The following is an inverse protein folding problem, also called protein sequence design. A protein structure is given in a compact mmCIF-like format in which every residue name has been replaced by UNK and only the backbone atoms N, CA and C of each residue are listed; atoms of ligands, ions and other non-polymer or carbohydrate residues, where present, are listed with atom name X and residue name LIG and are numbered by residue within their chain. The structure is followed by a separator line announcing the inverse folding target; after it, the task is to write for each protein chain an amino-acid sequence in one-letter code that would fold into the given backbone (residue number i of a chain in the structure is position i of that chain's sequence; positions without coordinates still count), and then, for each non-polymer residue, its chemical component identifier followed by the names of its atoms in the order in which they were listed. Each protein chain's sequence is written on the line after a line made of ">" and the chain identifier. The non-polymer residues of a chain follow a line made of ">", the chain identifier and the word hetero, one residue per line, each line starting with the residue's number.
data_IF_775918339177
#
_entry.id   IF_775918339177
#
_cell.length_a   1.000
_cell.length_b   1.000
_cell.length_c   1.000
_cell.angle_alpha   90.00
_cell.angle_beta   90.00
_cell.angle_gamma   90.00
#
_symmetry.space_group_name_H-M   'P 1'
#
loop_
_entity.id
_entity.type
_entity.pdbx_description
1 polymer ?
#
# COMPACT_ATOMS: atom_id res chain seq x y z
N UNK A 1 14.74 11.60 -5.25
CA UNK A 1 14.94 11.78 -4.53
C UNK A 1 13.78 10.98 -3.42
N UNK A 2 14.67 10.51 -2.40
CA UNK A 2 14.10 9.40 -1.35
C UNK A 2 12.98 10.55 -0.12
N UNK A 3 11.98 9.50 -0.49
CA UNK A 3 11.20 9.94 0.72
C UNK A 3 10.81 8.96 1.69
N UNK A 4 11.27 9.07 3.30
CA UNK A 4 11.05 8.17 4.13
C UNK A 4 9.49 7.88 4.45
N UNK A 5 9.90 6.27 5.25
CA UNK A 5 8.42 6.10 5.22
C UNK A 5 8.17 5.60 6.68
N UNK A 6 9.64 4.88 6.92
CA UNK A 6 10.07 4.32 8.53
C UNK A 6 10.82 3.45 8.77
N UNK A 7 11.02 2.94 9.98
CA UNK A 7 12.12 1.91 10.48
C UNK A 7 11.69 0.98 9.45
N UNK A 8 12.75 0.37 9.32
CA UNK A 8 12.33 -1.07 8.72
C UNK A 8 11.67 -1.98 9.89
N UNK A 9 11.82 -2.16 11.05
CA UNK A 9 11.15 -2.72 12.25
C UNK A 9 10.24 -2.74 12.40
N UNK A 10 9.60 -1.62 12.12
CA UNK A 10 8.48 -1.00 11.91
C UNK A 10 6.98 -2.01 11.06
N UNK A 11 7.42 -3.07 10.66
CA UNK A 11 7.15 -3.69 9.45
C UNK A 11 7.22 -5.17 9.72
N UNK A 12 5.97 -5.09 10.68
CA UNK A 12 6.42 -7.06 10.72
C UNK A 12 5.69 -8.17 9.78
N UNK A 13 6.77 -8.96 9.39
CA UNK A 13 5.82 -10.36 8.25
C UNK A 13 4.58 -10.33 8.28
N UNK A 14 3.84 -10.02 7.28
CA UNK A 14 2.30 -9.75 7.37
C UNK A 14 1.77 -9.47 8.41
N UNK A 15 2.24 -8.03 8.87
CA UNK A 15 1.86 -7.44 10.25
C UNK A 15 0.84 -5.73 9.43
N UNK A 16 0.79 -5.55 10.66
CA UNK A 16 0.16 -4.38 10.29
C UNK A 16 0.91 -2.96 9.59
N UNK A 17 0.18 -2.51 8.61
CA UNK A 17 0.31 -1.70 7.45
C UNK A 17 0.89 -0.14 8.45
N UNK A 18 2.39 0.37 7.30
CA UNK A 18 2.27 1.59 8.11
C UNK A 18 1.31 2.19 6.93
N UNK A 19 0.80 3.45 7.42
CA UNK A 19 0.15 4.29 6.42
C UNK A 19 0.55 5.88 6.27
N UNK A 20 0.57 6.21 5.30
CA UNK A 20 0.90 7.85 5.16
C UNK A 20 0.15 8.37 3.71
N UNK A 21 0.03 10.29 3.93
CA UNK A 21 -0.74 10.78 3.42
C UNK A 21 0.03 11.08 2.06
N UNK A 22 -0.15 11.07 0.72
CA UNK A 22 0.80 11.30 -0.31
C UNK A 22 -0.08 12.40 -1.49
N UNK A 23 0.26 12.70 -2.52
CA UNK A 23 -0.23 14.07 -3.23
C UNK A 23 -0.24 12.59 -4.86
N UNK A 24 -1.93 12.43 -5.39
CA UNK A 24 -1.40 11.98 -6.67
C UNK A 24 -2.24 12.82 -7.66
N UNK A 25 -1.50 13.47 -8.39
CA UNK A 25 -1.72 14.13 -9.81
C UNK A 25 -2.12 15.32 -8.79
N UNK A 26 -1.93 15.94 -8.16
CA UNK A 26 -1.61 17.16 -6.99
C UNK A 26 -3.34 17.00 -6.09
N UNK A 27 -3.62 15.52 -5.89
CA UNK A 27 -5.27 15.35 -5.26
C UNK A 27 -4.56 14.61 -3.59
N UNK A 28 -5.18 14.79 -2.05
CA UNK A 28 -4.82 13.95 -1.41
C UNK A 28 -5.12 12.66 -1.84
N UNK A 29 -4.52 12.00 -1.05
CA UNK A 29 -4.47 10.60 -1.38
C UNK A 29 -3.97 9.92 0.12
N UNK A 30 -4.02 8.48 0.44
CA UNK A 30 -3.18 7.79 0.99
C UNK A 30 -2.48 6.42 0.69
N UNK A 31 -1.44 6.35 1.10
CA UNK A 31 -0.58 4.85 0.26
C UNK A 31 -0.37 4.00 2.04
N UNK A 32 -0.08 2.83 1.55
CA UNK A 32 0.59 1.98 2.35
C UNK A 32 1.75 1.31 2.56
N UNK A 33 2.12 0.91 3.37
CA UNK A 33 3.36 -0.12 3.25
C UNK A 33 3.18 -1.51 4.41
N UNK A 34 3.81 -2.52 3.87
CA UNK A 34 3.43 -3.56 4.47
C UNK A 34 4.79 -4.67 4.17
N UNK A 35 4.93 -5.48 5.03
CA UNK A 35 6.32 -6.91 4.43
C UNK A 35 5.56 -7.68 3.99
N UNK A 36 6.04 -8.40 3.23
CA UNK A 36 4.88 -9.92 2.87
C UNK A 36 6.43 -10.57 2.45
N UNK A 37 6.48 -11.61 2.78
CA UNK A 37 6.90 -12.49 2.16
C UNK A 37 8.89 -12.18 2.34
N UNK A 38 8.93 -11.17 3.79
CA UNK A 38 10.63 -10.40 3.68
C UNK A 38 10.69 -9.68 2.61
N UNK A 39 9.35 -9.21 2.17
CA UNK A 39 9.74 -8.01 1.43
C UNK A 39 8.85 -7.16 1.71
N UNK A 40 9.24 -5.73 1.57
CA UNK A 40 8.59 -4.41 1.74
C UNK A 40 7.61 -4.21 0.05
N UNK A 41 6.16 -3.82 0.76
CA UNK A 41 5.16 -3.58 -0.41
C UNK A 41 4.32 -2.89 -0.51
N UNK A 42 4.30 -1.51 -0.80
CA UNK A 42 3.68 -0.53 -1.13
C UNK A 42 2.72 -0.35 -2.18
N UNK A 43 1.36 0.60 -1.52
CA UNK A 43 0.41 0.64 -2.42
C UNK A 43 -0.31 2.14 -2.25
N UNK A 44 -1.22 2.44 -2.91
CA UNK A 44 -2.01 3.61 -2.88
C UNK A 44 -3.51 2.78 -2.09
N UNK A 45 -3.49 3.18 -1.23
CA UNK A 45 -4.93 2.66 -0.38
C UNK A 45 -6.29 3.44 -1.04
N UNK A 46 -6.36 2.59 -2.21
CA UNK A 46 -7.72 2.79 -3.54
C UNK A 46 -8.05 1.34 -3.65
N UNK A 47 -9.08 1.15 -3.74
CA UNK A 47 -9.85 0.08 -4.19
C UNK A 47 -9.92 0.65 -5.47
N UNK A 48 -8.90 -0.74 -6.53
CA UNK A 48 -9.54 -0.61 -8.03
C UNK A 48 -11.10 -0.95 -8.63
N UNK A 49 -11.85 -1.44 -7.89
CA UNK A 49 -13.15 -1.74 -8.31
C UNK A 49 -13.62 -0.44 -8.22
N UNK A 50 -13.52 0.34 -6.64
CA UNK A 50 -14.21 1.31 -6.27
C UNK A 50 -13.16 2.40 -5.71
N UNK A 51 -13.21 3.88 -5.93
CA UNK A 51 -12.58 4.89 -5.16
C UNK A 51 -12.74 4.59 -3.61
N UNK A 52 -12.50 3.98 -2.50
CA UNK A 52 -12.62 3.72 -1.39
C UNK A 52 -11.40 3.21 -0.58
N UNK A 53 -10.76 2.98 0.48
CA UNK A 53 -10.10 3.08 0.83
C UNK A 53 -10.31 1.61 1.51
N UNK A 54 -8.89 1.00 1.64
CA UNK A 54 -9.05 -0.61 1.57
C UNK A 54 -9.09 -1.31 3.13
N UNK A 55 -8.43 -0.48 3.86
CA UNK A 55 -8.48 -1.08 4.83
C UNK A 55 -9.50 -1.29 6.02
N UNK A 56 -9.45 -2.46 6.72
CA UNK A 56 -11.01 -2.68 7.35
C UNK A 56 -10.52 -2.03 8.93
N UNK A 57 -9.52 -1.84 9.13
CA UNK A 57 -9.30 -0.93 10.26
C UNK A 57 -7.56 0.01 10.43
N UNK A 58 -7.47 0.95 10.71
CA UNK A 58 -6.75 1.87 10.39
C UNK A 58 -5.42 1.04 10.38
N UNK A 59 -4.57 0.56 9.29
CA UNK A 59 -3.29 -0.13 9.16
C UNK A 59 -3.78 -1.64 8.85
N UNK A 60 -4.95 -2.18 8.79
CA UNK A 60 -5.19 -3.26 8.70
C UNK A 60 -5.89 -3.59 7.57
N UNK A 61 -4.99 -4.29 5.85
CA UNK A 61 -5.24 -4.47 4.81
C UNK A 61 -5.45 -5.67 4.37
N UNK A 62 -4.83 -7.01 5.20
CA UNK A 62 -4.60 -8.28 5.19
C UNK A 62 -6.04 -9.23 5.54
N UNK A 63 -6.39 -9.80 5.13
CA UNK A 63 -7.44 -11.16 5.16
C UNK A 63 -7.36 -12.06 6.34
N UNK A 64 -7.93 -12.74 7.44
CA UNK A 64 -7.76 -13.39 8.29
C UNK A 64 -6.44 -14.37 8.09
N UNK A 65 -6.33 -15.37 6.42
CA UNK A 65 -5.18 -16.13 6.54
C UNK A 65 -4.15 -15.31 6.14
N UNK A 66 -4.14 -13.74 6.06
CA UNK A 66 -2.70 -13.22 6.01
C UNK A 66 -1.81 -13.02 4.62
N UNK A 67 -2.35 -13.43 3.52
CA UNK A 67 -2.15 -13.99 2.23
C UNK A 67 -2.49 -13.02 1.28
N UNK A 68 -3.63 -12.32 1.54
CA UNK A 68 -4.34 -11.33 0.19
C UNK A 68 -4.92 -9.89 1.35
N UNK A 69 -4.58 -8.83 0.33
CA UNK A 69 -5.01 -7.71 0.52
C UNK A 69 -6.49 -7.57 0.51
N UNK A 70 -7.53 -7.45 1.00
CA UNK A 70 -8.33 -7.27 1.32
C UNK A 70 -9.39 -5.83 1.29
N UNK A 71 -9.94 -5.85 0.38
CA UNK A 71 -10.90 -4.61 0.26
C UNK A 71 -12.31 -4.63 1.43
N UNK A 72 -12.39 -4.17 2.39
CA UNK A 72 -13.20 -4.48 3.26
C UNK A 72 -14.82 -3.86 2.85
N UNK A 73 -14.54 -3.32 1.99
CA UNK A 73 -16.42 -2.86 1.59
C UNK A 73 -16.66 -3.79 0.69
N UNK A 74 -16.38 -4.32 -0.43
CA UNK A 74 -16.94 -5.51 -1.32
C UNK A 74 -16.24 -6.61 -1.86
N UNK A 75 -14.92 -7.02 -0.69
CA UNK A 75 -14.56 -8.07 -0.52
C UNK A 75 -13.21 -8.55 -2.01
N UNK A 76 -13.31 -7.39 -2.69
CA UNK A 76 -11.78 -7.25 -3.59
C UNK A 76 -10.88 -7.78 -2.98
N UNK A 77 -10.10 -8.87 -3.24
CA UNK A 77 -8.76 -9.80 -2.63
C UNK A 77 -7.69 -9.21 -4.21
N UNK A 78 -6.59 -8.94 -3.37
CA UNK A 78 -5.25 -8.45 -4.32
C UNK A 78 -4.14 -9.37 -3.61
N UNK A 79 -3.27 -9.35 -4.77
CA UNK A 79 -1.79 -10.47 -4.60
C UNK A 79 -0.98 -9.29 -3.86
N UNK A 80 -0.31 -9.48 -2.80
CA UNK A 80 0.27 -8.33 -2.05
C UNK A 80 1.68 -8.09 -3.06
N UNK A 81 2.22 -9.02 -3.63
CA UNK A 81 3.62 -9.00 -3.94
C UNK A 81 3.31 -8.43 -5.37
N UNK A 82 2.25 -7.66 -6.11
CA UNK A 82 1.97 -7.36 -7.26
C UNK A 82 0.74 -6.34 -7.39
N UNK A 83 0.30 -6.52 -6.65
CA UNK A 83 -1.19 -5.60 -6.55
C UNK A 83 -2.53 -6.34 -7.77
N UNK A 84 -2.18 -7.25 -8.25
CA UNK A 84 -2.96 -7.95 -8.91
C UNK A 84 -4.36 -8.73 -8.40
N UNK A 85 -5.46 -8.21 -8.84
CA UNK A 85 -6.75 -8.81 -8.53
C UNK A 85 -6.95 -10.21 -8.45
N UNK A 86 -7.09 -10.73 -6.80
CA UNK A 86 -6.87 -12.51 -7.49
C UNK A 86 -8.26 -13.04 -7.36
N UNK A 87 -9.62 -12.01 -6.73
CA UNK A 87 -10.89 -12.54 -6.41
C UNK A 87 -11.59 -11.40 -5.74
N UNK A 88 -13.42 -11.73 -6.21
CA UNK A 88 -14.13 -10.62 -6.47
C UNK A 88 -14.17 -9.75 -7.07
N UNK A 89 -14.86 -8.22 -7.14
CA UNK A 89 -15.57 -7.53 -8.00
C UNK A 89 -14.14 -6.92 -8.55
N UNK A 90 -12.85 -7.06 -8.66
CA UNK A 90 -11.88 -6.04 -9.00
C UNK A 90 -11.53 -6.44 -10.57
N UNK A 91 -12.25 -7.61 -10.86
CA UNK A 91 -12.22 -8.38 -12.37
C UNK A 91 -10.32 -8.16 -12.83
N UNK A 92 -9.83 -7.61 -13.70
CA UNK A 92 -8.34 -7.12 -13.89
C UNK A 92 -7.75 -6.21 -13.64
N UNK A 93 -8.58 -5.46 -12.67
CA UNK A 93 -8.01 -4.36 -11.97
C UNK A 93 -6.53 -4.82 -11.50
N UNK A 94 -5.76 -3.82 -10.93
CA UNK A 94 -4.91 -3.73 -9.97
C UNK A 94 -4.60 -2.64 -8.99
N UNK A 95 -4.41 -2.72 -7.78
CA UNK A 95 -3.63 -1.44 -6.90
C UNK A 95 -2.33 -1.00 -7.28
N UNK A 96 -2.48 0.19 -7.13
CA UNK A 96 -1.57 1.29 -8.01
C UNK A 96 -0.20 1.24 -6.90
N UNK A 97 0.97 0.69 -7.66
CA UNK A 97 2.13 0.21 -6.51
C UNK A 97 3.05 1.64 -6.45
N UNK A 98 3.93 1.68 -5.46
CA UNK A 98 4.67 2.68 -5.11
C UNK A 98 5.70 2.15 -5.12
N UNK A 99 7.02 2.60 -5.76
CA UNK A 99 8.43 2.09 -5.76
C UNK A 99 9.01 2.26 -4.31
N UNK A 100 9.20 1.25 -3.50
CA UNK A 100 9.84 1.60 -2.24
C UNK A 100 11.30 0.66 -2.05
N UNK A 101 12.02 0.95 -1.36
CA UNK A 101 13.12 0.11 -0.62
C UNK A 101 13.96 0.16 0.75
N UNK A 102 14.60 -0.18 1.10
CA UNK A 102 15.13 -0.53 2.35
C UNK A 102 16.71 -0.36 2.27
N UNK A 103 17.20 0.74 2.83
CA UNK A 103 18.79 0.66 3.41
C UNK A 103 18.90 1.60 4.43
N UNK A 104 19.95 0.65 5.14
CA UNK A 104 20.31 1.26 6.23
C UNK A 104 18.66 0.87 7.46
N UNK A 105 18.89 0.09 7.66
CA UNK A 105 17.32 -0.11 8.38
C UNK A 105 16.04 0.56 8.63
N UNK A 106 15.71 1.35 7.46
CA UNK A 106 14.89 2.08 7.11
C UNK A 106 14.28 1.43 6.23
N UNK A 107 12.91 2.37 5.65
CA UNK A 107 12.27 2.12 4.65
C UNK A 107 11.74 3.52 3.85
N UNK A 108 11.99 3.54 2.79
CA UNK A 108 11.82 4.75 1.86
C UNK A 108 11.16 4.21 0.18
N UNK A 109 10.44 5.53 0.38
CA UNK A 109 9.71 5.31 -1.88
C UNK A 109 10.27 6.36 -2.56
N UNK A 110 10.07 6.35 -3.70
CA UNK A 110 10.60 7.15 -5.01
C UNK A 110 9.59 7.52 -5.03
N UNK A 111 9.01 8.80 -5.12
CA UNK A 111 8.00 9.82 -5.82
C UNK A 111 8.62 9.89 -7.16
N UNK A 112 7.14 9.84 -7.91
CA UNK A 112 6.68 10.19 -9.11
C UNK A 112 6.06 11.29 -9.90
N UNK A 113 6.10 11.92 -11.00
CA UNK A 113 4.82 12.72 -11.23
C UNK A 113 3.71 12.04 -10.81
N UNK A 114 2.91 11.44 -10.83
CA UNK A 114 1.80 10.66 -10.41
C UNK A 114 1.97 10.94 -8.80
N UNK A 115 2.73 10.59 -8.20
CA UNK A 115 2.76 10.50 -6.78
C UNK A 115 3.73 11.01 -5.70
N UNK A 116 3.22 12.30 -5.22
CA UNK A 116 4.18 12.94 -4.86
C UNK A 116 4.12 13.15 -2.88
N UNK A 117 5.17 13.84 -2.30
CA UNK A 117 4.70 13.82 -0.81
C UNK A 117 3.86 14.78 -0.66
N UNK A 118 2.91 14.62 0.66
CA UNK A 118 2.16 15.20 0.73
C UNK A 118 2.20 16.99 1.12
N UNK A 119 3.07 16.61 1.78
CA UNK A 119 3.79 18.26 2.36
C UNK A 119 5.02 18.26 1.34
N UNK A 120 4.92 19.24 0.20
CA UNK A 120 6.11 19.23 -0.50
C UNK A 120 6.71 20.54 -0.23
N UNK A 121 7.56 20.75 0.63
CA UNK A 121 8.26 22.44 0.97
C UNK A 121 8.75 22.95 -0.35
#
# INVERSE_FOLDING_TARGET
>A
MLEPICASEALAERGKAVVWDVMQWGRPARAFALRFDGQVVAYLNRCAHVPTELDWQPGEFLDDSRQWILCSIHGAAYHPADGRCVGGPCGRGRLTPLEVGEADGRVHWYPTKELQPAFPD
#
